data_IF_038309030523
#
_entry.id   IF_038309030523
#
_cell.length_a   1.000
_cell.length_b   1.000
_cell.length_c   1.000
_cell.angle_alpha   90.00
_cell.angle_beta   90.00
_cell.angle_gamma   90.00
#
_symmetry.space_group_name_H-M   'P 1'
#
loop_
_entity.id
_entity.type
_entity.pdbx_description
1 polymer ?
#
# COMPACT_ATOMS: atom_id res chain seq x y z
N UNK A 1 -18.37 4.75 6.07
CA UNK A 1 -17.99 3.88 5.77
C UNK A 1 -16.77 3.54 6.56
N UNK A 2 -16.10 2.56 7.67
CA UNK A 2 -15.22 2.57 8.83
C UNK A 2 -14.14 2.46 8.48
N UNK A 3 -13.02 3.17 9.06
CA UNK A 3 -11.74 2.62 8.95
C UNK A 3 -10.99 1.39 8.42
N UNK A 4 -11.45 0.45 9.21
CA UNK A 4 -11.16 -1.18 9.21
C UNK A 4 -11.69 -1.51 7.41
N UNK A 5 -12.55 -0.90 7.29
CA UNK A 5 -12.90 -0.99 5.96
C UNK A 5 -12.74 -0.21 4.62
N UNK A 6 -11.92 0.78 4.89
CA UNK A 6 -10.81 1.54 4.76
C UNK A 6 -9.55 0.76 4.26
N UNK A 7 -8.87 0.86 5.23
CA UNK A 7 -7.36 -0.59 5.49
C UNK A 7 -7.98 -1.37 4.35
N UNK A 8 -8.93 -2.22 4.64
CA UNK A 8 -9.63 -3.58 3.65
C UNK A 8 -9.21 -3.46 2.24
N UNK A 9 -9.94 -2.03 1.59
CA UNK A 9 -9.91 -2.18 0.13
C UNK A 9 -8.75 -1.44 0.01
N UNK A 10 -7.73 -1.08 0.82
CA UNK A 10 -6.39 -0.90 0.30
C UNK A 10 -5.87 -2.41 -0.26
N UNK A 11 -5.92 -3.25 0.81
CA UNK A 11 -5.26 -4.70 0.20
C UNK A 11 -6.06 -4.88 -0.89
N UNK A 12 -7.23 -4.85 -1.04
CA UNK A 12 -8.40 -5.28 -2.26
C UNK A 12 -7.63 -4.63 -3.39
N UNK A 13 -7.22 -3.27 -3.21
CA UNK A 13 -7.03 -2.95 -4.14
C UNK A 13 -5.16 -3.04 -4.78
N UNK A 14 -4.72 -3.61 -3.71
CA UNK A 14 -3.42 -4.48 -4.41
C UNK A 14 -3.20 -6.02 -4.59
N UNK A 15 -4.61 -6.39 -4.75
CA UNK A 15 -4.79 -7.56 -4.67
C UNK A 15 -4.47 -8.79 -3.79
N UNK A 16 -4.32 -8.13 -2.34
CA UNK A 16 -3.86 -8.73 -1.29
C UNK A 16 -5.14 -9.42 -0.55
N UNK A 17 -6.22 -10.76 -0.44
CA UNK A 17 -6.48 -11.21 0.32
C UNK A 17 -6.63 -10.98 1.96
N UNK A 18 -7.08 -10.31 2.61
CA UNK A 18 -7.02 -10.71 4.20
C UNK A 18 -7.93 -11.55 4.99
N UNK A 19 -8.43 -12.16 5.62
CA UNK A 19 -9.19 -12.61 6.53
C UNK A 19 -9.61 -11.27 7.45
N UNK A 20 -10.71 -11.00 8.00
CA UNK A 20 -11.50 -10.19 8.76
C UNK A 20 -10.83 -10.51 10.09
N UNK A 21 -10.23 -11.68 10.87
CA UNK A 21 -9.68 -11.97 12.01
C UNK A 21 -8.60 -11.40 12.05
N UNK A 22 -7.61 -11.47 10.85
CA UNK A 22 -5.86 -11.05 11.00
C UNK A 22 -6.06 -9.59 10.69
N UNK A 23 -7.21 -8.91 9.84
CA UNK A 23 -7.67 -7.08 9.65
C UNK A 23 -7.56 -6.54 11.09
N UNK A 24 -8.40 -6.82 11.88
CA UNK A 24 -9.11 -6.57 13.61
C UNK A 24 -7.63 -6.96 14.19
N UNK A 25 -7.07 -7.71 14.69
CA UNK A 25 -5.72 -8.37 15.24
C UNK A 25 -4.72 -7.39 14.96
N UNK A 26 -4.61 -6.71 13.47
CA UNK A 26 -3.63 -5.92 13.06
C UNK A 26 -3.97 -4.97 12.61
N UNK A 27 -5.24 -4.27 12.91
CA UNK A 27 -5.22 -3.02 12.42
C UNK A 27 -4.90 -1.58 12.60
N UNK A 28 -4.53 -1.41 14.16
CA UNK A 28 -3.35 -0.66 14.04
C UNK A 28 -2.02 -0.10 13.71
N UNK A 29 -1.05 -1.44 13.55
CA UNK A 29 -0.10 -1.71 12.77
C UNK A 29 -0.32 -1.17 11.11
N UNK A 30 -1.59 -1.99 10.57
CA UNK A 30 -1.49 -1.92 9.29
C UNK A 30 -1.68 0.14 9.10
N UNK A 31 -2.46 0.63 9.54
CA UNK A 31 -2.91 2.06 9.09
C UNK A 31 -1.54 2.95 9.57
N UNK A 32 -1.14 2.29 10.96
CA UNK A 32 -0.15 3.31 11.15
C UNK A 32 0.87 3.05 10.04
N UNK A 33 1.31 2.10 9.19
CA UNK A 33 2.35 1.84 8.43
C UNK A 33 1.64 2.13 7.03
N UNK A 34 0.92 2.36 6.52
CA UNK A 34 0.02 2.91 5.42
C UNK A 34 0.00 4.45 5.61
N UNK A 35 -0.22 4.86 6.52
CA UNK A 35 0.37 6.50 6.76
C UNK A 35 1.19 6.72 6.21
N UNK A 36 2.30 6.31 7.46
CA UNK A 36 3.83 6.54 7.27
C UNK A 36 4.17 6.31 5.66
N UNK A 37 3.61 5.46 5.02
CA UNK A 37 4.09 5.20 3.76
C UNK A 37 3.92 6.12 2.77
N UNK A 38 2.15 6.99 2.86
CA UNK A 38 1.84 8.00 2.53
C UNK A 38 2.37 9.42 2.80
N UNK A 39 3.09 9.71 4.19
CA UNK A 39 3.82 10.37 4.18
C UNK A 39 4.70 10.47 3.40
N UNK A 40 5.64 9.44 3.63
CA UNK A 40 6.98 9.43 2.40
C UNK A 40 7.20 9.81 0.72
N UNK A 41 5.49 9.25 0.68
CA UNK A 41 5.18 9.03 -0.73
C UNK A 41 4.88 10.67 -1.25
N UNK A 42 4.74 11.29 -0.53
CA UNK A 42 4.07 13.03 -0.84
C UNK A 42 5.54 13.48 -0.70
N UNK A 43 6.56 13.57 -0.46
CA UNK A 43 8.05 13.81 -0.86
C UNK A 43 8.08 13.30 -1.97
N UNK A 44 7.64 13.59 -3.02
CA UNK A 44 8.33 13.31 -4.54
C UNK A 44 9.37 13.15 -4.98
N UNK A 45 9.70 11.71 -4.81
CA UNK A 45 11.21 11.43 -5.09
C UNK A 45 11.33 12.23 -6.19
N UNK A 46 12.72 13.50 -5.83
CA UNK A 46 12.88 14.41 -6.92
C UNK A 46 13.70 13.69 -8.05
N UNK A 47 13.20 12.77 -8.82
CA UNK A 47 13.94 12.08 -10.16
C UNK A 47 12.95 12.41 -11.11
N UNK A 48 13.32 12.56 -11.66
CA UNK A 48 12.93 12.30 -13.74
C UNK A 48 12.47 10.84 -13.36
N UNK A 49 11.40 10.32 -14.20
CA UNK A 49 10.52 9.45 -14.91
C UNK A 49 12.13 8.29 -14.91
N UNK A 50 12.23 7.46 -14.96
CA UNK A 50 12.50 6.43 -15.99
C UNK A 50 11.81 5.12 -15.62
N UNK A 51 10.05 4.80 -15.73
CA UNK A 51 9.48 3.77 -16.14
C UNK A 51 10.00 3.40 -17.46
N UNK A 52 10.72 4.24 -18.10
CA UNK A 52 10.86 3.37 -19.05
C UNK A 52 12.11 2.73 -19.70
N UNK A 53 12.99 3.06 -18.81
CA UNK A 53 14.03 2.20 -18.67
C UNK A 53 14.22 1.27 -18.08
N UNK A 54 13.26 0.41 -17.26
CA UNK A 54 12.95 -0.98 -16.36
C UNK A 54 12.66 -2.00 -17.58
N UNK A 55 13.53 -2.20 -18.82
CA UNK A 55 13.22 -3.43 -19.13
C UNK A 55 13.50 -4.78 -18.38
N UNK A 56 12.57 -5.76 -17.93
CA UNK A 56 12.51 -6.42 -17.66
C UNK A 56 12.09 -7.21 -18.49
N UNK A 57 13.06 -7.89 -18.81
CA UNK A 57 12.95 -9.20 -20.06
C UNK A 57 13.17 -10.36 -18.95
N UNK A 58 12.09 -11.25 -18.84
CA UNK A 58 12.50 -12.31 -18.31
C UNK A 58 12.68 -13.68 -19.66
N UNK A 59 14.06 -13.91 -20.14
CA UNK A 59 14.25 -14.75 -20.75
C UNK A 59 14.62 -16.13 -19.85
#
# INVERSE_FOLDING_TARGET
MTSEALVSAVFDYAGLTIPPDRLAANYEVYSSTLALIRQASVTGLGETVPAVGFKASWD
#
